data_IF_895807395373
#
_entry.id   IF_895807395373
#
_cell.length_a   1.000
_cell.length_b   1.000
_cell.length_c   1.000
_cell.angle_alpha   90.00
_cell.angle_beta   90.00
_cell.angle_gamma   90.00
#
_symmetry.space_group_name_H-M   'P 1'
#
loop_
_entity.id
_entity.type
_entity.pdbx_description
1 polymer ?
#
# COMPACT_ATOMS: atom_id res chain seq x y z
N UNK A 1 -16.00 -3.82 -23.08
CA UNK A 1 -15.47 -3.83 -21.36
C UNK A 1 -14.67 -4.93 -21.21
N UNK A 2 -14.06 -4.46 -20.35
CA UNK A 2 -12.80 -5.15 -20.07
C UNK A 2 -12.38 -5.35 -18.44
N UNK A 3 -12.05 -6.67 -18.30
CA UNK A 3 -12.37 -7.18 -17.09
C UNK A 3 -10.92 -7.03 -16.14
N UNK A 4 -11.05 -6.55 -14.80
CA UNK A 4 -9.77 -6.58 -14.12
C UNK A 4 -9.92 -7.92 -12.85
N UNK A 5 -9.45 -7.71 -11.95
CA UNK A 5 -9.08 -8.28 -10.83
C UNK A 5 -8.82 -7.75 -9.57
N UNK A 6 -9.11 -6.17 -9.60
CA UNK A 6 -8.25 -5.46 -8.41
C UNK A 6 -8.54 -5.81 -6.79
N UNK A 7 -10.40 -6.32 -6.41
CA UNK A 7 -10.78 -6.79 -5.84
C UNK A 7 -10.40 -8.39 -5.26
N UNK A 8 -9.85 -9.17 -6.35
CA UNK A 8 -9.13 -10.70 -6.22
C UNK A 8 -8.12 -10.82 -4.91
N UNK A 9 -7.40 -9.58 -4.60
CA UNK A 9 -6.28 -9.68 -3.51
C UNK A 9 -7.49 -9.49 -1.90
N UNK A 10 -8.47 -9.31 -2.20
CA UNK A 10 -9.16 -8.95 -0.68
C UNK A 10 -10.52 -9.75 -0.98
N UNK A 11 -10.82 -10.83 -1.87
CA UNK A 11 -11.70 -11.84 -1.92
C UNK A 11 -10.66 -13.11 -2.41
N UNK A 12 -11.20 -13.99 -3.32
CA UNK A 12 -11.48 -15.48 -3.56
C UNK A 12 -9.53 -15.57 -3.20
N UNK A 13 -8.80 -14.33 -3.56
CA UNK A 13 -7.40 -14.92 -3.61
C UNK A 13 -6.61 -14.17 -2.48
N UNK A 14 -7.30 -14.02 -1.77
CA UNK A 14 -6.70 -13.04 -0.51
C UNK A 14 -5.27 -13.87 0.02
N UNK A 15 -4.02 -13.61 0.24
CA UNK A 15 -3.43 -13.70 0.58
C UNK A 15 -3.41 -14.96 1.87
N UNK A 16 -4.29 -14.73 2.66
CA UNK A 16 -4.05 -15.22 4.34
C UNK A 16 -3.35 -14.65 4.86
N UNK A 17 -2.12 -13.90 4.81
CA UNK A 17 -1.16 -13.59 5.85
C UNK A 17 -1.88 -12.92 7.10
N UNK A 18 -2.34 -12.33 6.92
CA UNK A 18 -3.23 -10.97 8.00
C UNK A 18 -4.46 -11.93 8.50
N UNK A 19 -4.68 -12.84 8.15
CA UNK A 19 -5.54 -14.16 9.22
C UNK A 19 -4.38 -14.69 10.31
N UNK A 20 -3.33 -14.62 10.18
CA UNK A 20 -2.55 -15.08 11.51
C UNK A 20 -2.78 -14.02 12.27
N UNK A 21 -2.77 -12.85 12.28
CA UNK A 21 -3.58 -11.80 13.29
C UNK A 21 -4.86 -12.50 13.82
N UNK A 22 -5.70 -13.02 12.77
CA UNK A 22 -7.03 -13.16 13.19
C UNK A 22 -7.10 -14.43 14.71
N UNK A 23 -6.15 -15.71 14.17
CA UNK A 23 -5.58 -16.29 14.99
C UNK A 23 -5.05 -16.07 16.15
N UNK A 24 -4.49 -15.40 16.49
CA UNK A 24 -3.83 -14.55 17.73
C UNK A 24 -4.75 -13.82 18.70
N UNK A 25 -5.57 -13.05 18.15
CA UNK A 25 -6.58 -12.18 18.64
C UNK A 25 -8.10 -13.26 19.17
N UNK A 26 -8.13 -14.67 18.17
CA UNK A 26 -9.46 -15.02 18.66
C UNK A 26 -8.67 -16.44 19.56
N UNK A 27 -7.60 -16.92 20.42
CA UNK A 27 -7.02 -17.06 20.97
C UNK A 27 -6.62 -18.61 20.48
N UNK A 28 -6.84 -18.36 19.24
CA UNK A 28 -6.30 -19.83 18.33
C UNK A 28 -4.53 -20.28 17.91
N UNK A 29 -4.21 -20.00 18.98
CA UNK A 29 -2.86 -20.36 19.39
C UNK A 29 -2.40 -21.65 18.45
N UNK A 30 -3.00 -22.63 18.21
CA UNK A 30 -2.82 -24.03 18.29
C UNK A 30 -3.11 -24.25 16.90
N UNK A 31 -3.55 -23.06 15.95
CA UNK A 31 -3.68 -22.99 14.48
C UNK A 31 -2.75 -22.00 14.07
N UNK A 32 -2.03 -20.89 14.62
CA UNK A 32 -1.21 -20.19 14.89
C UNK A 32 0.02 -20.96 14.39
N UNK A 33 0.24 -22.11 15.36
CA UNK A 33 1.40 -22.43 15.65
C UNK A 33 1.36 -23.01 14.45
N UNK A 34 0.71 -23.74 14.06
CA UNK A 34 0.62 -25.12 12.81
C UNK A 34 0.54 -24.33 11.64
N UNK A 35 0.69 -23.20 11.53
CA UNK A 35 0.67 -22.49 10.09
C UNK A 35 1.74 -21.96 9.63
N UNK A 36 2.07 -21.01 10.90
CA UNK A 36 2.74 -19.90 10.72
C UNK A 36 4.32 -20.44 10.16
N UNK A 37 4.87 -21.84 10.69
CA UNK A 37 6.02 -21.94 9.60
C UNK A 37 5.92 -22.20 8.25
N UNK A 38 5.16 -22.82 8.14
CA UNK A 38 4.77 -22.94 6.21
C UNK A 38 4.06 -21.51 5.59
N UNK A 39 3.82 -20.81 6.15
CA UNK A 39 3.42 -19.13 5.90
C UNK A 39 4.66 -18.69 5.64
N UNK A 40 5.46 -18.54 6.40
CA UNK A 40 7.50 -18.32 6.14
C UNK A 40 7.75 -18.90 4.92
N UNK A 41 8.00 -20.07 5.09
CA UNK A 41 8.76 -20.95 4.17
C UNK A 41 8.52 -20.66 3.09
N UNK A 42 6.92 -20.32 2.78
CA UNK A 42 6.04 -20.49 1.13
C UNK A 42 6.79 -19.56 0.37
N UNK A 43 7.44 -17.88 1.31
CA UNK A 43 8.43 -17.08 -0.02
C UNK A 43 9.82 -17.10 0.80
N UNK A 44 9.98 -17.69 1.37
CA UNK A 44 11.71 -17.92 1.92
C UNK A 44 12.03 -16.92 2.96
N UNK A 45 10.64 -16.74 3.66
CA UNK A 45 10.80 -15.62 4.91
C UNK A 45 11.35 -16.70 5.90
N UNK A 46 11.70 -15.81 7.51
CA UNK A 46 11.72 -16.36 8.51
C UNK A 46 10.42 -16.11 9.42
N UNK A 47 10.93 -17.55 10.34
CA UNK A 47 9.60 -17.58 11.37
C UNK A 47 9.62 -16.14 11.64
N UNK A 48 9.92 -15.52 12.42
CA UNK A 48 10.26 -14.68 13.39
C UNK A 48 9.77 -13.10 12.43
N UNK A 49 10.61 -13.03 11.15
CA UNK A 49 9.98 -11.86 10.64
C UNK A 49 8.24 -11.68 10.09
N UNK A 50 8.10 -13.37 10.08
CA UNK A 50 6.63 -13.21 10.06
C UNK A 50 6.02 -12.66 10.75
N UNK A 51 5.84 -13.59 11.99
CA UNK A 51 5.35 -13.40 13.18
C UNK A 51 5.79 -11.90 13.56
N UNK A 52 6.24 -11.46 13.41
CA UNK A 52 6.39 -9.63 13.81
C UNK A 52 6.20 -9.01 12.89
N UNK A 53 5.82 -9.26 11.75
CA UNK A 53 5.26 -8.82 10.30
C UNK A 53 3.61 -8.53 10.72
N UNK A 54 3.45 -9.97 10.83
CA UNK A 54 1.99 -10.18 10.39
C UNK A 54 1.17 -10.46 11.77
N UNK A 55 1.39 -10.66 13.02
CA UNK A 55 0.86 -10.62 14.17
C UNK A 55 1.25 -9.77 15.46
N UNK A 56 2.63 -9.32 15.67
CA UNK A 56 2.92 -8.60 16.78
C UNK A 56 2.94 -7.50 16.62
N UNK A 57 3.05 -7.00 15.22
CA UNK A 57 3.63 -5.44 14.82
C UNK A 57 1.93 -4.57 14.87
N UNK A 58 1.29 -5.42 13.78
CA UNK A 58 0.18 -5.22 14.07
C UNK A 58 -1.06 -5.17 15.30
N UNK A 59 -0.90 -5.57 16.14
CA UNK A 59 -1.21 -5.87 17.44
C UNK A 59 -1.15 -5.00 18.47
N UNK A 60 0.05 -4.42 18.40
CA UNK A 60 0.78 -2.97 19.39
C UNK A 60 -0.61 -2.03 18.86
N UNK A 61 -1.22 -1.23 20.30
CA UNK A 61 -1.63 -0.31 20.36
C UNK A 61 -0.92 0.62 19.36
N UNK A 62 -2.20 1.47 18.62
CA UNK A 62 -1.71 2.83 17.73
C UNK A 62 -0.82 3.72 18.26
N UNK A 63 -0.72 4.14 19.51
CA UNK A 63 0.61 4.93 20.11
C UNK A 63 1.75 4.08 20.05
N UNK A 64 2.26 3.07 20.66
CA UNK A 64 3.18 2.33 20.77
C UNK A 64 3.51 2.08 18.95
N UNK A 65 3.07 1.85 18.46
CA UNK A 65 3.65 1.94 16.79
C UNK A 65 3.87 2.66 16.20
N UNK A 66 3.56 4.18 15.98
CA UNK A 66 3.79 5.52 16.19
C UNK A 66 5.38 5.94 17.17
N UNK A 67 5.35 5.45 18.43
CA UNK A 67 6.70 5.68 19.55
C UNK A 67 7.63 4.91 18.35
N UNK A 68 7.62 3.37 18.19
CA UNK A 68 8.32 2.61 17.62
C UNK A 68 8.74 3.12 16.45
N UNK A 69 8.33 3.67 15.31
CA UNK A 69 8.19 4.35 14.11
C UNK A 69 8.81 5.65 14.15
N UNK A 70 8.72 6.77 15.30
CA UNK A 70 9.35 7.99 15.81
C UNK A 70 10.76 7.15 16.17
N UNK A 71 11.40 6.21 17.07
CA UNK A 71 12.18 5.70 17.31
C UNK A 71 13.27 5.53 16.30
N UNK A 72 12.59 5.11 15.09
CA UNK A 72 13.31 4.64 14.20
C UNK A 72 13.83 5.35 13.22
N UNK A 73 12.93 6.70 12.96
CA UNK A 73 12.52 7.88 12.21
C UNK A 73 12.55 8.96 12.82
N UNK A 74 13.83 9.19 13.74
CA UNK A 74 13.71 10.42 14.53
C UNK A 74 13.90 12.05 13.65
N UNK A 75 12.59 12.67 14.10
CA UNK A 75 12.03 13.86 13.78
C UNK A 75 10.94 13.82 12.56
N UNK A 76 10.73 12.91 11.74
CA UNK A 76 9.86 12.43 11.12
C UNK A 76 8.14 12.30 11.98
N UNK A 77 6.87 11.91 11.06
CA UNK A 77 6.14 11.80 11.74
C UNK A 77 5.49 10.65 11.33
N UNK A 78 4.36 9.84 11.27
CA UNK A 78 4.20 8.19 10.71
C UNK A 78 3.04 9.17 9.39
N UNK A 79 2.88 10.06 9.32
CA UNK A 79 1.85 10.34 8.45
C UNK A 79 2.52 11.28 7.02
N UNK A 80 4.17 12.12 7.58
CA UNK A 80 4.49 12.69 6.58
C UNK A 80 5.26 12.17 5.48
N UNK A 81 5.38 10.51 5.65
CA UNK A 81 6.25 9.38 4.75
C UNK A 81 5.64 9.33 3.78
N UNK A 82 4.72 10.00 2.85
CA UNK A 82 4.57 9.43 1.36
C UNK A 82 4.14 10.64 0.78
N UNK A 83 4.79 11.89 0.58
CA UNK A 83 4.16 13.34 0.25
C UNK A 83 5.91 14.29 0.17
N UNK A 84 6.64 14.08 1.52
CA UNK A 84 8.14 14.40 1.77
C UNK A 84 6.75 15.94 2.59
N UNK A 85 6.15 15.40 3.18
CA UNK A 85 5.27 16.66 3.77
C UNK A 85 6.47 16.89 5.07
N UNK A 86 6.39 18.17 5.67
CA UNK A 86 7.48 18.64 6.73
C UNK A 86 6.57 18.49 8.30
N UNK A 87 7.41 17.66 8.97
CA UNK A 87 6.52 17.41 10.13
C UNK A 87 6.06 18.43 11.11
N UNK A 88 6.76 19.82 10.58
CA UNK A 88 5.82 21.22 11.48
C UNK A 88 4.94 21.42 11.09
N UNK A 89 4.88 21.17 9.94
CA UNK A 89 3.48 21.51 8.58
C UNK A 89 2.23 20.64 9.10
N UNK A 90 2.47 18.80 9.59
CA UNK A 90 2.16 17.95 9.55
C UNK A 90 1.70 18.73 11.41
N UNK A 91 1.94 18.93 12.26
CA UNK A 91 1.64 19.17 13.41
C UNK A 91 0.92 20.64 13.54
N UNK A 92 1.40 21.76 12.83
CA UNK A 92 0.32 22.68 12.69
C UNK A 92 -1.33 22.42 11.60
N UNK A 93 -0.88 21.77 11.30
CA UNK A 93 -2.51 21.38 10.44
C UNK A 93 -3.50 20.09 11.32
N UNK A 94 -2.84 19.57 12.50
CA UNK A 94 -3.41 18.55 13.16
C UNK A 94 -3.60 17.19 12.21
N UNK A 95 -2.41 17.23 11.38
CA UNK A 95 -2.85 15.88 10.46
C UNK A 95 -3.05 14.93 11.06
N UNK A 96 -1.96 14.68 12.03
CA UNK A 96 -2.16 13.50 13.07
C UNK A 96 -3.52 12.92 13.74
N UNK A 97 -3.72 14.18 14.02
CA UNK A 97 -5.59 14.04 14.73
C UNK A 97 -6.41 13.86 13.50
N UNK A 98 -6.34 13.98 12.77
CA UNK A 98 -7.03 14.16 11.35
C UNK A 98 -7.50 12.84 10.99
N UNK A 99 -6.19 11.95 10.86
CA UNK A 99 -6.12 10.35 11.09
C UNK A 99 -6.50 9.92 11.70
N UNK A 100 -6.04 10.09 13.05
CA UNK A 100 -6.34 9.31 14.32
C UNK A 100 -7.86 9.07 14.57
N UNK A 101 -8.95 10.61 13.91
CA UNK A 101 -10.14 10.51 13.78
C UNK A 101 -10.86 9.57 12.74
N UNK A 102 -9.97 9.26 11.94
CA UNK A 102 -10.50 8.01 10.63
C UNK A 102 -10.20 6.55 11.34
N UNK A 103 -9.34 6.53 12.34
CA UNK A 103 -9.38 5.28 12.65
C UNK A 103 -7.29 5.16 12.08
N UNK A 104 -7.01 5.88 11.69
CA UNK A 104 -5.49 5.69 10.92
C UNK A 104 -4.58 6.23 11.80
N UNK A 105 -3.31 5.65 11.91
CA UNK A 105 -2.00 5.98 12.40
C UNK A 105 -1.22 6.43 11.75
N UNK A 106 -0.97 6.54 10.18
CA UNK A 106 -0.05 6.62 9.65
C UNK A 106 0.54 5.95 8.81
N UNK A 107 0.60 4.71 9.66
CA UNK A 107 1.23 3.05 9.51
C UNK A 107 0.37 2.43 8.75
N UNK A 108 -0.68 2.74 8.23
CA UNK A 108 -1.53 1.94 7.32
C UNK A 108 -1.33 0.50 7.64
N UNK A 109 -1.60 0.00 9.44
CA UNK A 109 -1.94 -1.20 9.60
C UNK A 109 -2.95 -1.45 10.21
N UNK A 110 -3.72 -0.05 10.67
CA UNK A 110 -5.47 -0.24 10.47
C UNK A 110 -6.01 -1.16 11.75
N UNK A 111 -6.03 -2.40 11.78
CA UNK A 111 -6.69 -3.24 12.35
C UNK A 111 -6.10 -4.93 12.46
N UNK A 112 -5.77 -5.20 13.42
CA UNK A 112 -5.56 -7.13 13.93
C UNK A 112 -6.19 -7.85 13.33
N UNK A 113 -7.72 -7.20 13.16
CA UNK A 113 -9.36 -7.90 12.11
C UNK A 113 -8.83 -8.17 10.92
N UNK A 114 -8.50 -8.84 10.02
CA UNK A 114 -8.19 -8.77 8.48
C UNK A 114 -10.17 -8.94 7.87
N UNK A 115 -10.96 -8.89 8.71
CA UNK A 115 -12.42 -8.94 8.15
C UNK A 115 -12.73 -7.26 7.92
N UNK A 116 -12.37 -7.00 9.01
CA UNK A 116 -12.15 -5.21 9.52
C UNK A 116 -11.45 -4.37 8.20
N UNK A 117 -10.13 -4.97 8.18
CA UNK A 117 -8.77 -4.36 6.96
C UNK A 117 -9.68 -4.47 5.41
N UNK A 118 -10.00 -5.74 5.43
CA UNK A 118 -10.80 -6.08 4.06
C UNK A 118 -11.55 -5.13 3.55
N UNK A 119 -12.53 -5.13 4.07
CA UNK A 119 -14.04 -3.96 4.15
C UNK A 119 -13.44 -2.76 4.06
N UNK A 120 -12.37 -1.94 4.84
CA UNK A 120 -11.24 -0.77 5.26
C UNK A 120 -10.75 -0.36 3.77
N UNK A 121 -10.14 -1.92 2.79
CA UNK A 121 -9.50 -1.40 1.88
C UNK A 121 -10.79 -1.55 0.58
N UNK A 122 -11.94 -2.15 0.47
CA UNK A 122 -12.94 -2.17 -0.40
C UNK A 122 -13.48 -0.90 -0.25
N UNK A 123 -13.91 -0.36 0.61
CA UNK A 123 -14.40 1.19 0.48
C UNK A 123 -13.49 2.27 0.32
N UNK A 124 -12.52 2.18 0.51
CA UNK A 124 -11.16 3.29 0.08
C UNK A 124 -11.15 2.58 -1.82
N UNK A 125 -10.92 1.51 -2.03
CA UNK A 125 -11.03 1.11 -3.70
C UNK A 125 -12.00 1.51 -4.11
N UNK A 126 -13.29 1.42 -3.95
CA UNK A 126 -14.69 1.99 -4.29
C UNK A 126 -14.55 3.47 -4.53
N UNK A 127 -14.58 3.79 -3.24
CA UNK A 127 -14.50 5.79 -3.31
C UNK A 127 -12.83 5.92 -4.45
N UNK A 128 -11.86 5.07 -4.22
CA UNK A 128 -11.00 5.96 -5.34
C UNK A 128 -11.04 5.59 -6.87
N UNK A 129 -11.75 4.27 -7.16
CA UNK A 129 -11.92 3.73 -8.22
C UNK A 129 -12.75 4.51 -9.59
N UNK A 130 -13.84 4.98 -8.60
CA UNK A 130 -14.88 5.57 -9.34
C UNK A 130 -14.93 6.62 -10.10
N UNK A 131 -14.09 7.91 -9.94
CA UNK A 131 -14.03 8.40 -11.17
C UNK A 131 -12.73 8.07 -12.64
N UNK A 132 -11.82 7.26 -11.86
CA UNK A 132 -11.21 6.57 -12.85
C UNK A 132 -11.85 5.84 -13.72
N UNK A 133 -12.65 5.07 -13.58
CA UNK A 133 -13.90 3.62 -14.26
C UNK A 133 -14.82 5.03 -15.06
N UNK A 134 -15.36 6.14 -14.41
CA UNK A 134 -15.97 7.17 -15.29
C UNK A 134 -14.79 7.94 -16.18
N UNK A 135 -13.95 8.13 -15.96
CA UNK A 135 -13.05 9.15 -17.25
C UNK A 135 -12.68 7.92 -18.11
N UNK A 136 -12.13 6.28 -17.95
CA UNK A 136 -11.75 5.40 -19.11
C UNK A 136 -13.18 5.49 -19.87
N UNK A 137 -14.40 5.25 -19.27
CA UNK A 137 -15.63 5.33 -20.32
C UNK A 137 -15.98 6.17 -20.83
N UNK A 138 -15.49 7.69 -20.84
CA UNK A 138 -15.95 8.93 -21.04
C UNK A 138 -14.93 8.89 -22.08
N UNK A 139 -13.45 9.06 -22.14
CA UNK A 139 -12.21 9.36 -23.13
C UNK A 139 -12.06 8.35 -23.96
N UNK A 140 -12.41 7.28 -23.59
CA UNK A 140 -11.81 5.49 -24.33
C UNK A 140 -13.04 5.30 -24.86
N UNK A 141 -14.38 5.27 -24.50
CA UNK A 141 -15.24 4.49 -24.70
C UNK A 141 -15.50 3.14 -24.26
N UNK A 142 -14.74 2.20 -23.34
CA UNK A 142 -14.66 0.97 -22.90
C UNK A 142 -15.24 1.44 -21.28
N UNK A 143 -15.45 0.34 -21.00
CA UNK A 143 -16.01 0.25 -19.30
C UNK A 143 -15.35 -1.26 -18.71
N UNK A 144 -14.21 -0.60 -17.45
CA UNK A 144 -13.83 -1.78 -16.92
C UNK A 144 -14.77 -2.09 -15.57
N UNK A 145 -14.27 -3.90 -15.60
CA UNK A 145 -15.35 -4.50 -14.71
C UNK A 145 -14.78 -5.24 -13.77
N UNK A 146 -15.02 -5.78 -12.44
CA UNK A 146 -14.06 -6.17 -11.80
C UNK A 146 -15.34 -7.16 -11.24
N UNK A 147 -15.13 -8.69 -11.57
CA UNK A 147 -16.23 -9.83 -11.40
C UNK A 147 -15.71 -10.14 -9.93
N UNK A 148 -14.26 -9.52 -9.60
CA UNK A 148 -13.94 -10.36 -7.77
C UNK A 148 -14.56 -9.22 -6.87
N UNK A 149 -15.15 -8.19 -7.46
CA UNK A 149 -15.71 -7.11 -6.52
C UNK A 149 -17.36 -7.58 -6.19
N UNK A 150 -17.69 -8.32 -6.87
CA UNK A 150 -19.18 -8.77 -6.43
C UNK A 150 -19.86 -9.22 -5.02
N UNK A 151 -20.69 -8.29 -4.86
CA UNK A 151 -20.57 -7.92 -3.23
C UNK A 151 -21.36 -9.69 -2.45
N UNK A 152 -22.16 -10.69 -3.45
CA UNK A 152 -21.93 -11.90 -3.21
C UNK A 152 -21.11 -12.52 -2.83
N UNK A 153 -20.10 -13.00 -3.99
CA UNK A 153 -18.94 -12.99 -3.75
C UNK A 153 -17.70 -12.75 -2.70
N UNK A 154 -18.17 -11.57 -2.61
CA UNK A 154 -17.40 -10.89 -1.22
C UNK A 154 -17.99 -11.35 0.45
N UNK A 155 -19.36 -11.50 0.36
CA UNK A 155 -19.45 -11.96 1.33
C UNK A 155 -19.14 -13.59 1.65
N UNK A 156 -19.54 -14.10 0.53
CA UNK A 156 -19.02 -15.62 0.86
C UNK A 156 -17.66 -15.70 1.08
N UNK A 157 -16.76 -15.03 0.45
CA UNK A 157 -15.36 -14.95 0.76
C UNK A 157 -14.86 -14.41 1.86
N UNK A 158 -16.26 -13.21 2.36
CA UNK A 158 -15.63 -12.98 4.08
C UNK A 158 -16.29 -13.81 5.27
N UNK A 159 -17.13 -14.72 4.63
CA UNK A 159 -17.81 -15.79 5.64
C UNK A 159 -17.25 -17.12 5.68
N UNK A 160 -15.63 -17.05 4.47
CA UNK A 160 -14.78 -18.58 4.72
C UNK A 160 -13.87 -18.49 6.18
N UNK A 161 -13.93 -19.63 6.62
CA UNK A 161 -12.49 -19.55 7.93
C UNK A 161 -11.46 -19.09 7.51
N UNK A 162 -10.87 -18.30 8.17
CA UNK A 162 -8.95 -17.64 7.79
C UNK A 162 -8.69 -18.38 7.42
N UNK A 163 -8.14 -19.65 8.74
CA UNK A 163 -7.24 -20.53 7.73
C UNK A 163 -7.02 -21.19 6.58
N UNK A 164 -8.55 -20.97 5.45
CA UNK A 164 -8.78 -22.05 4.71
C UNK A 164 -7.95 -21.30 3.60
N UNK A 165 -7.28 -20.14 3.77
CA UNK A 165 -6.88 -19.50 2.97
C UNK A 165 -5.02 -19.43 3.09
N UNK A 166 -4.32 -20.18 4.17
CA UNK A 166 -3.10 -20.65 4.06
C UNK A 166 -3.33 -21.68 4.76
N UNK A 167 -4.35 -22.87 4.53
CA UNK A 167 -4.08 -23.82 4.48
C UNK A 167 -2.96 -24.55 4.00
N UNK A 168 -2.02 -25.28 5.20
CA UNK A 168 -0.54 -26.02 4.65
C UNK A 168 0.39 -24.95 4.55
N UNK A 169 0.21 -23.76 5.07
CA UNK A 169 0.70 -22.39 5.25
C UNK A 169 1.24 -22.14 4.01
N UNK A 170 0.28 -22.49 2.77
CA UNK A 170 0.26 -21.86 1.43
C UNK A 170 -0.20 -20.63 1.51
N UNK A 171 0.11 -19.57 0.91
CA UNK A 171 -0.76 -18.35 0.28
C UNK A 171 -1.48 -18.36 -0.52
N UNK A 172 -2.69 -18.06 -0.10
CA UNK A 172 -3.74 -17.92 -1.52
C UNK A 172 -4.32 -19.36 -1.42
N UNK A 173 -4.48 -20.44 -0.44
CA UNK A 173 -4.48 -21.68 -0.91
C UNK A 173 -6.23 -21.61 -1.02
N UNK A 174 -6.83 -21.29 -1.15
CA UNK A 174 -8.55 -21.22 -1.31
C UNK A 174 -8.65 -21.12 -2.68
N UNK A 175 -8.05 -19.62 -3.37
CA UNK A 175 -7.52 -19.98 -4.89
C UNK A 175 -7.16 -20.72 -5.55
N UNK A 176 -5.99 -20.88 -4.86
CA UNK A 176 -5.10 -22.43 -5.66
C UNK A 176 -5.96 -23.75 -5.97
N UNK A 177 -6.97 -24.00 -4.71
CA UNK A 177 -7.47 -25.38 -4.80
C UNK A 177 -8.72 -25.24 -5.80
N UNK A 178 -9.27 -23.92 -5.33
CA UNK A 178 -10.35 -23.86 -6.02
C UNK A 178 -10.42 -23.73 -7.76
N UNK A 179 -8.97 -23.28 -8.31
CA UNK A 179 -8.91 -23.73 -9.57
C UNK A 179 -7.99 -24.22 -10.16
N UNK A 180 -7.87 -25.89 -9.44
CA UNK A 180 -6.99 -26.18 -9.42
C UNK A 180 -7.28 -27.45 -10.92
N UNK A 181 -8.28 -27.32 -10.61
CA UNK A 181 -8.73 -27.79 -12.86
C UNK A 181 -8.92 -26.82 -13.69
N UNK A 182 -8.70 -25.81 -13.31
CA UNK A 182 -8.61 -24.84 -14.71
C UNK A 182 -7.47 -24.35 -15.23
N UNK A 183 -6.58 -24.25 -14.40
CA UNK A 183 -5.27 -23.13 -14.15
C UNK A 183 -4.46 -24.37 -14.34
N UNK A 184 -2.91 -24.03 -15.57
CA UNK A 184 -1.74 -25.01 -15.61
C UNK A 184 -1.27 -24.97 -14.22
N UNK A 185 -0.82 -26.16 -13.94
CA UNK A 185 0.30 -26.79 -12.55
C UNK A 185 1.40 -25.13 -12.24
N UNK A 186 1.77 -24.50 -13.62
CA UNK A 186 2.95 -24.22 -13.10
C UNK A 186 2.07 -22.13 -12.63
N UNK A 187 1.36 -21.95 -13.17
CA UNK A 187 0.16 -21.00 -12.53
C UNK A 187 0.26 -21.16 -11.23
N UNK A 188 -0.28 -22.38 -10.40
CA UNK A 188 -0.82 -22.74 -9.49
C UNK A 188 0.24 -23.10 -9.06
N UNK A 189 1.54 -23.13 -9.29
CA UNK A 189 2.70 -23.46 -8.22
C UNK A 189 3.31 -21.85 -7.89
N UNK A 190 3.34 -20.63 -8.48
CA UNK A 190 3.65 -19.52 -8.60
C UNK A 190 3.52 -18.76 -7.34
N UNK A 191 5.14 -18.38 -6.83
CA UNK A 191 5.60 -18.12 -5.55
C UNK A 191 5.51 -16.22 -5.56
N UNK A 192 5.51 -15.61 -6.43
CA UNK A 192 6.03 -14.35 -6.81
C UNK A 192 4.65 -13.59 -7.00
N UNK A 193 5.21 -12.79 -7.34
CA UNK A 193 3.64 -11.62 -7.15
C UNK A 193 4.13 -10.48 -8.71
N UNK A 194 2.98 -10.35 -9.35
CA UNK A 194 3.19 -9.72 -10.48
C UNK A 194 3.76 -8.34 -9.76
N UNK A 195 4.70 -7.89 -10.88
CA UNK A 195 5.13 -6.47 -10.75
C UNK A 195 4.21 -5.29 -11.36
N UNK A 196 3.58 -4.35 -10.29
CA UNK A 196 2.91 -3.61 -10.80
C UNK A 196 3.91 -2.24 -11.06
N UNK A 197 3.57 -1.43 -12.02
CA UNK A 197 4.73 -0.65 -13.10
C UNK A 197 6.05 -0.83 -12.70
N UNK A 198 6.76 -2.46 -13.53
CA UNK A 198 8.08 -2.66 -13.67
C UNK A 198 9.15 -1.44 -14.09
N UNK A 199 8.52 -0.68 -14.74
CA UNK A 199 9.50 0.14 -15.79
C UNK A 199 9.37 1.69 -14.90
N UNK A 200 9.01 1.49 -13.66
CA UNK A 200 8.85 2.72 -12.90
C UNK A 200 10.59 3.40 -12.67
N UNK A 201 11.39 3.39 -12.54
CA UNK A 201 12.37 3.49 -12.40
C UNK A 201 12.46 4.13 -13.93
N UNK A 202 12.81 3.79 -15.32
CA UNK A 202 12.47 4.64 -16.82
C UNK A 202 12.41 5.28 -16.79
N UNK A 203 10.86 5.42 -16.62
CA UNK A 203 10.06 6.34 -16.35
C UNK A 203 10.09 7.55 -15.95
N UNK A 204 10.36 7.23 -14.46
CA UNK A 204 10.72 8.81 -13.65
C UNK A 204 11.87 9.27 -14.03
N UNK A 205 12.80 8.31 -14.40
CA UNK A 205 14.25 9.01 -15.08
C UNK A 205 14.14 9.71 -15.98
N UNK A 206 13.23 9.28 -16.92
CA UNK A 206 12.88 10.36 -18.26
C UNK A 206 12.36 11.70 -18.19
N UNK A 207 11.68 11.53 -16.80
CA UNK A 207 11.32 13.09 -15.90
C UNK A 207 12.11 13.63 -14.89
N UNK A 208 12.84 13.64 -14.82
CA UNK A 208 14.35 13.46 -13.59
C UNK A 208 14.36 15.06 -13.85
N UNK A 209 14.55 15.95 -14.98
CA UNK A 209 14.60 17.08 -14.97
C UNK A 209 13.40 17.73 -14.98
N UNK A 210 12.28 17.64 -15.21
CA UNK A 210 11.11 17.67 -15.75
C UNK A 210 10.60 18.20 -13.53
N UNK A 211 11.13 16.87 -12.85
CA UNK A 211 10.81 16.99 -11.54
C UNK A 211 11.86 18.22 -11.07
N UNK A 212 12.63 18.18 -11.33
CA UNK A 212 13.90 19.30 -10.87
C UNK A 212 13.52 20.78 -10.86
N UNK A 213 13.55 20.85 -12.27
CA UNK A 213 12.76 22.02 -12.38
C UNK A 213 10.70 22.57 -11.71
N UNK A 214 10.28 21.39 -11.39
CA UNK A 214 9.40 21.75 -10.45
C UNK A 214 9.47 21.89 -9.08
N UNK A 215 10.39 21.34 -8.62
CA UNK A 215 10.83 21.47 -6.72
C UNK A 215 11.24 23.11 -7.28
N UNK A 216 12.28 23.51 -7.95
CA UNK A 216 12.32 25.01 -8.42
C UNK A 216 11.24 25.97 -8.24
N UNK A 217 10.15 25.41 -9.00
CA UNK A 217 8.98 26.65 -9.07
C UNK A 217 8.12 26.43 -7.96
N UNK A 218 8.12 24.95 -6.77
CA UNK A 218 7.36 24.92 -5.64
C UNK A 218 7.95 26.09 -4.24
N UNK A 219 9.63 26.47 -5.18
CA UNK A 219 9.99 26.93 -3.69
C UNK A 219 9.49 28.56 -3.54
N UNK A 220 9.21 28.76 -4.78
CA UNK A 220 8.33 30.24 -4.91
C UNK A 220 7.19 29.93 -4.86
N UNK A 221 6.48 28.61 -3.87
CA UNK A 221 5.00 28.82 -3.80
C UNK A 221 4.89 28.73 -2.26
N UNK A 222 4.61 29.78 -1.90
CA UNK A 222 4.07 29.96 -0.14
C UNK A 222 3.82 28.24 0.93
N UNK A 223 2.78 28.19 -0.13
CA UNK A 223 1.85 27.03 0.54
C UNK A 223 2.97 25.84 0.68
N UNK A 224 3.65 25.68 -0.61
CA UNK A 224 4.47 24.32 -1.01
C UNK A 224 5.55 24.33 -0.56
N UNK A 225 5.95 25.44 -0.29
CA UNK A 225 7.04 25.80 0.82
C UNK A 225 7.12 25.58 1.76
N UNK A 226 6.15 26.05 2.76
CA UNK A 226 5.78 25.88 4.24
C UNK A 226 5.71 24.27 4.06
N UNK A 227 4.84 23.52 2.84
CA UNK A 227 4.07 21.93 3.08
C UNK A 227 4.92 21.17 2.98
N UNK A 228 6.53 21.41 2.23
CA UNK A 228 6.99 20.30 1.47
C UNK A 228 8.45 20.48 2.07
N UNK A 229 8.62 19.34 2.19
CA UNK A 229 10.33 19.41 2.46
C UNK A 229 11.08 19.32 0.83
N UNK A 230 11.22 20.74 0.41
CA UNK A 230 11.66 20.98 -0.85
C UNK A 230 13.20 20.44 -0.57
N UNK A 231 14.22 20.92 0.06
CA UNK A 231 15.50 20.54 0.53
C UNK A 231 15.69 18.88 0.25
N UNK A 232 14.94 18.20 1.17
CA UNK A 232 14.57 16.65 0.60
C UNK A 232 14.97 16.30 -0.77
N UNK A 233 13.39 16.98 -1.06
CA UNK A 233 13.42 16.72 -2.49
C UNK A 233 14.68 16.96 -3.69
N UNK A 234 15.21 18.13 -3.76
CA UNK A 234 16.45 18.12 -4.62
C UNK A 234 17.74 17.79 -3.99
N UNK A 235 17.59 16.86 -2.66
CA UNK A 235 18.62 16.09 -2.30
C UNK A 235 18.55 14.68 -3.48
N UNK A 236 17.05 14.17 -3.64
CA UNK A 236 16.45 13.22 -4.04
C UNK A 236 17.35 12.83 -5.43
N UNK A 237 16.84 14.39 -6.24
CA UNK A 237 16.93 14.44 -7.54
C UNK A 237 18.39 14.52 -7.78
N UNK A 238 19.43 15.12 -6.85
CA UNK A 238 20.68 14.88 -7.21
C UNK A 238 21.60 13.77 -6.98
N UNK A 239 20.90 13.22 -6.23
CA UNK A 239 21.47 11.81 -5.79
C UNK A 239 21.02 11.22 -6.59
N UNK A 240 20.42 10.95 -7.80
CA UNK A 240 19.34 9.98 -8.06
C UNK A 240 20.44 9.04 -8.59
N UNK A 241 19.70 7.21 -8.31
CA UNK A 241 20.59 6.09 -8.49
C UNK A 241 20.81 6.10 -10.28
N UNK A 242 22.04 5.56 -10.04
CA UNK A 242 22.67 5.11 -11.52
C UNK A 242 21.74 4.02 -12.46
N UNK A 243 21.14 3.36 -11.81
CA UNK A 243 20.01 1.93 -12.82
C UNK A 243 18.99 1.75 -11.45
N UNK A 244 18.32 1.06 -11.56
CA UNK A 244 16.99 0.72 -11.52
C UNK A 244 17.22 -0.34 -10.05
N UNK A 245 18.51 -1.20 -10.10
CA UNK A 245 19.03 -1.99 -8.81
C UNK A 245 19.69 -1.05 -7.85
N UNK A 246 20.51 -0.40 -8.26
CA UNK A 246 20.50 0.92 -7.16
C UNK A 246 19.56 1.78 -6.39
N UNK A 247 18.43 1.48 -7.50
CA UNK A 247 17.04 2.49 -6.83
C UNK A 247 16.53 1.53 -6.01
N UNK A 248 16.44 0.32 -5.82
CA UNK A 248 15.38 -0.76 -5.04
C UNK A 248 16.22 -0.67 -3.69
N UNK A 249 17.09 -0.30 -3.15
CA UNK A 249 17.06 -0.05 -1.46
C UNK A 249 16.25 1.06 -1.24
N UNK A 250 15.96 2.46 -1.91
CA UNK A 250 15.91 3.84 -1.86
C UNK A 250 13.90 3.65 -2.67
N UNK A 251 13.77 2.56 -3.36
CA UNK A 251 12.70 2.51 -4.05
C UNK A 251 11.47 3.52 -3.14
N UNK A 252 11.23 3.26 -2.27
CA UNK A 252 10.39 3.93 -1.57
C UNK A 252 10.03 5.35 -1.83
N UNK A 253 11.32 5.94 -1.78
CA UNK A 253 11.52 7.50 -1.83
C UNK A 253 11.38 7.83 -3.32
N UNK A 254 11.95 6.99 -3.98
CA UNK A 254 12.17 7.57 -5.37
C UNK A 254 10.07 6.94 -6.39
N UNK A 255 9.98 5.87 -6.02
CA UNK A 255 8.91 5.60 -6.80
C UNK A 255 7.30 6.26 -5.83
N UNK A 256 7.35 6.32 -4.81
CA UNK A 256 6.02 6.46 -4.10
C UNK A 256 6.67 8.15 -3.69
N UNK A 257 7.32 8.20 -2.78
CA UNK A 257 7.17 10.08 -2.20
C UNK A 257 7.97 11.11 -3.10
N UNK A 258 8.38 10.86 -4.13
CA UNK A 258 8.99 11.75 -4.90
C UNK A 258 7.95 12.05 -5.68
N UNK A 259 7.70 11.31 -6.67
CA UNK A 259 6.35 11.49 -7.53
C UNK A 259 4.89 12.46 -6.78
N UNK A 260 4.40 11.79 -5.46
CA UNK A 260 3.63 11.97 -5.01
C UNK A 260 3.80 13.29 -4.23
N UNK A 261 5.15 14.08 -3.97
CA UNK A 261 5.65 15.11 -3.47
C UNK A 261 5.28 16.20 -4.67
N UNK A 262 5.83 15.97 -5.92
CA UNK A 262 5.29 16.44 -7.01
C UNK A 262 4.40 17.04 -7.42
N UNK A 263 3.36 15.94 -7.44
CA UNK A 263 1.60 15.76 -7.72
C UNK A 263 1.34 17.05 -6.94
N UNK A 264 1.33 16.68 -5.49
CA UNK A 264 0.93 17.38 -4.49
C UNK A 264 1.11 19.34 -4.50
N UNK A 265 2.58 19.22 -4.68
CA UNK A 265 3.15 20.37 -5.35
C UNK A 265 2.43 21.51 -6.37
N UNK A 266 2.50 20.37 -7.88
CA UNK A 266 1.92 20.49 -8.81
C UNK A 266 -0.04 21.07 -8.51
N UNK A 267 -0.77 20.74 -7.75
CA UNK A 267 -2.01 20.81 -7.54
C UNK A 267 -2.17 22.00 -6.56
N UNK A 268 -0.97 21.87 -5.46
CA UNK A 268 -1.01 23.54 -4.65
C UNK A 268 -0.87 24.79 -5.88
N UNK A 269 -0.21 24.78 -6.54
CA UNK A 269 0.94 25.57 -7.63
C UNK A 269 -0.93 26.02 -8.37
N UNK A 270 -1.65 25.08 -8.64
CA UNK A 270 -2.60 24.96 -9.80
C UNK A 270 -3.96 25.82 -9.05
N UNK A 271 -3.96 24.94 -7.69
CA UNK A 271 -4.97 25.66 -6.48
C UNK A 271 -5.31 27.22 -6.55
N UNK A 272 -3.74 27.70 -6.56
CA UNK A 272 -3.01 29.05 -5.76
C UNK A 272 -3.18 29.66 -7.45
N UNK A 273 -3.55 29.48 -8.77
CA UNK A 273 -3.45 30.53 -10.11
C UNK A 273 -2.32 30.47 -10.35
N UNK A 274 -0.99 29.96 -9.73
CA UNK A 274 0.24 29.64 -10.31
C UNK A 274 0.35 28.74 -11.71
N UNK A 275 -0.42 28.83 -12.55
CA UNK A 275 -0.36 27.69 -13.91
C UNK A 275 -0.10 29.03 -15.28
N UNK A 276 0.67 30.24 -14.77
CA UNK A 276 1.10 30.81 -15.89
C UNK A 276 2.46 30.29 -16.28
#
# INVERSE_FOLDING_TARGET
MLLTGQSGNLTLSFTGLRGLGDLARSGRLDKLIQVLPGAARFRQGTLWGTLKAQVLIPALPPKLRATLWRWRHPGEEPSTKYAAIRSEFAVTVGLSAALAAQGDDGLSLYTTDSRKLIAHHMQAQRTRTLETLRTLRAYYGFELRDPLSDPDLMEFCLAIPREQYLLGGVQRSLARRALADRLPAPLLAERGFGQQNPEWFTRLSAQRESFAAEVERLANIPLAAEMLDLPRLKQLIETWPADAEAAQTRRFAYEVLLPRAIQTGRFIRWSEGGNQ
#
